data_IF_782472242192
#
_entry.id   IF_782472242192
#
_cell.length_a   1.000
_cell.length_b   1.000
_cell.length_c   1.000
_cell.angle_alpha   90.00
_cell.angle_beta   90.00
_cell.angle_gamma   90.00
#
_symmetry.space_group_name_H-M   'P 1'
#
loop_
_entity.id
_entity.type
_entity.pdbx_description
1 polymer ?
#
# COMPACT_ATOMS: atom_id res chain seq x y z
N UNK A 1 -16.35 14.76 -14.88
CA UNK A 1 -17.17 13.20 -14.98
C UNK A 1 -16.36 11.95 -14.34
N UNK A 2 -16.83 11.62 -13.26
CA UNK A 2 -16.25 10.24 -13.01
C UNK A 2 -16.45 9.25 -13.87
N UNK A 3 -14.72 8.62 -13.79
CA UNK A 3 -15.12 7.20 -14.82
C UNK A 3 -16.04 6.04 -13.95
N UNK A 4 -16.41 5.43 -14.95
CA UNK A 4 -17.38 4.41 -14.51
C UNK A 4 -16.34 3.16 -13.70
N UNK A 5 -15.62 3.00 -14.78
CA UNK A 5 -13.94 2.17 -13.88
C UNK A 5 -12.70 2.74 -13.82
N UNK A 6 -11.84 2.40 -12.92
CA UNK A 6 -10.46 3.08 -12.79
C UNK A 6 -9.18 2.32 -13.50
N UNK A 7 -8.44 2.66 -14.24
CA UNK A 7 -7.13 2.22 -15.24
C UNK A 7 -6.57 1.82 -13.98
N UNK A 8 -5.56 1.03 -13.98
CA UNK A 8 -4.40 0.56 -13.05
C UNK A 8 -3.19 1.40 -13.52
N UNK A 9 -3.21 2.41 -14.45
CA UNK A 9 -2.14 3.22 -15.07
C UNK A 9 -2.05 4.47 -14.44
N UNK A 10 -3.39 4.79 -13.50
CA UNK A 10 -3.71 6.09 -13.11
C UNK A 10 -3.22 6.35 -11.16
N UNK A 11 -3.34 4.69 -11.07
CA UNK A 11 -2.97 4.56 -9.54
C UNK A 11 -1.56 4.89 -9.33
N UNK A 12 -1.95 5.82 -8.09
CA UNK A 12 -0.40 6.11 -7.68
C UNK A 12 0.34 6.06 -6.14
N UNK A 13 1.48 6.00 -5.60
CA UNK A 13 1.72 5.43 -4.35
C UNK A 13 2.50 6.81 -3.87
N UNK A 14 2.69 7.02 -3.24
CA UNK A 14 3.00 8.08 -2.29
C UNK A 14 3.50 7.63 -0.98
N UNK A 15 4.66 8.60 -1.01
CA UNK A 15 5.61 8.19 0.74
C UNK A 15 5.84 9.45 1.35
N UNK A 16 7.04 9.21 2.42
CA UNK A 16 7.03 10.31 3.08
C UNK A 16 7.56 9.68 4.41
N UNK A 17 8.06 10.54 5.45
CA UNK A 17 8.87 9.85 6.91
C UNK A 17 7.49 9.51 7.48
N UNK A 18 8.19 8.43 8.75
CA UNK A 18 6.53 8.23 9.14
C UNK A 18 5.65 9.09 10.39
N UNK A 19 4.41 9.26 9.96
CA UNK A 19 3.51 10.14 10.59
C UNK A 19 2.92 11.23 9.76
N UNK A 20 3.61 11.61 8.06
CA UNK A 20 3.36 12.49 7.47
C UNK A 20 2.06 12.38 6.82
N UNK A 21 1.52 13.60 6.98
CA UNK A 21 0.27 14.07 6.73
C UNK A 21 0.42 13.76 4.72
N UNK A 22 -1.02 13.64 4.18
CA UNK A 22 -1.05 13.12 2.80
C UNK A 22 -0.47 14.21 1.75
N UNK A 23 -0.92 15.64 2.53
CA UNK A 23 -0.35 17.11 1.50
C UNK A 23 1.12 16.90 1.24
N UNK A 24 2.02 16.23 1.89
CA UNK A 24 3.21 16.45 2.09
C UNK A 24 3.97 15.01 1.51
N UNK A 25 3.32 13.83 1.50
CA UNK A 25 3.71 12.66 0.44
C UNK A 25 4.13 13.00 -0.73
N UNK A 26 5.35 12.37 -0.86
CA UNK A 26 6.21 12.65 -2.71
C UNK A 26 5.30 11.27 -3.48
N UNK A 27 5.45 11.44 -4.42
CA UNK A 27 4.74 10.81 -5.57
C UNK A 27 6.24 9.55 -5.98
N UNK A 28 5.84 8.25 -5.86
CA UNK A 28 7.06 7.64 -6.60
C UNK A 28 6.73 7.32 -7.59
N UNK A 29 7.32 7.42 -8.97
CA UNK A 29 7.06 7.28 -10.03
C UNK A 29 7.83 6.76 -11.04
N UNK A 30 8.85 5.68 -10.14
CA UNK A 30 9.51 4.58 -10.60
C UNK A 30 8.53 3.01 -10.37
N UNK A 31 7.31 3.10 -9.93
CA UNK A 31 6.76 2.07 -9.45
C UNK A 31 5.89 1.75 -10.62
N UNK A 32 5.76 0.31 -10.78
CA UNK A 32 4.94 -0.58 -12.31
C UNK A 32 4.52 -1.12 -11.44
N UNK A 33 3.93 -2.08 -11.12
CA UNK A 33 2.60 -2.66 -10.56
C UNK A 33 2.49 -2.76 -9.06
N UNK A 34 1.17 -2.45 -8.86
CA UNK A 34 0.41 -2.12 -7.08
C UNK A 34 -0.56 -3.10 -6.97
N UNK A 35 0.08 -3.94 -5.91
CA UNK A 35 -1.32 -5.05 -5.19
C UNK A 35 -1.35 -4.55 -3.85
N UNK A 36 -2.93 -4.25 -3.37
CA UNK A 36 -3.66 -3.90 -2.09
C UNK A 36 -3.80 -5.16 -1.18
N UNK A 37 -3.58 -5.72 -0.78
CA UNK A 37 -4.44 -6.32 0.28
C UNK A 37 -4.91 -5.78 1.22
N UNK A 38 -6.42 -6.41 1.35
CA UNK A 38 -7.01 -5.92 2.59
C UNK A 38 -7.58 -7.60 3.12
N UNK A 39 -7.11 -7.89 4.62
CA UNK A 39 -7.93 -8.93 4.74
C UNK A 39 -8.32 -8.91 6.06
N UNK A 40 -9.51 -9.44 6.61
CA UNK A 40 -9.79 -9.24 8.30
C UNK A 40 -9.62 -11.04 8.70
N UNK A 41 -9.10 -10.85 10.03
CA UNK A 41 -9.36 -11.80 11.07
C UNK A 41 -10.68 -12.15 10.75
N UNK A 42 -11.41 -13.73 11.16
CA UNK A 42 -12.61 -14.19 11.28
C UNK A 42 -12.75 -14.51 12.62
N UNK A 43 -13.67 -14.52 13.35
CA UNK A 43 -14.01 -15.29 14.41
C UNK A 43 -15.51 -16.13 14.69
N UNK A 44 -15.18 -17.23 15.14
CA UNK A 44 -16.97 -18.11 15.49
C UNK A 44 -17.39 -17.77 16.55
N UNK A 45 -18.72 -16.90 16.00
CA UNK A 45 -19.64 -16.84 16.83
C UNK A 45 -20.89 -17.45 16.62
N UNK A 46 -21.17 -18.76 16.28
CA UNK A 46 -22.18 -19.64 15.95
C UNK A 46 -23.03 -20.01 17.55
N UNK A 47 -23.80 -19.62 17.17
CA UNK A 47 -24.97 -19.85 18.45
C UNK A 47 -26.02 -20.92 17.86
N UNK A 48 -26.47 -22.05 18.70
CA UNK A 48 -27.91 -22.39 18.43
C UNK A 48 -29.28 -21.68 17.82
N UNK A 49 -29.23 -20.47 18.11
CA UNK A 49 -29.79 -19.34 17.68
C UNK A 49 -29.82 -19.50 16.29
N UNK A 50 -28.94 -19.43 15.88
CA UNK A 50 -28.53 -19.40 14.57
C UNK A 50 -28.97 -20.18 13.37
N UNK A 51 -29.77 -21.39 13.84
CA UNK A 51 -30.92 -21.92 13.04
C UNK A 51 -30.00 -22.94 11.93
N UNK A 52 -28.75 -23.48 12.83
CA UNK A 52 -27.91 -24.56 12.22
C UNK A 52 -26.88 -23.97 10.62
N UNK A 53 -26.67 -22.59 10.88
CA UNK A 53 -25.86 -21.51 10.34
C UNK A 53 -24.68 -21.50 10.91
N UNK A 54 -23.56 -21.10 10.25
CA UNK A 54 -22.40 -21.00 10.81
C UNK A 54 -22.55 -19.30 10.82
N UNK A 55 -22.08 -18.57 12.35
CA UNK A 55 -21.87 -17.17 11.54
C UNK A 55 -20.55 -16.81 12.28
N UNK A 56 -19.71 -15.93 11.56
CA UNK A 56 -18.32 -15.47 11.99
C UNK A 56 -18.85 -13.96 11.61
N UNK A 57 -17.98 -13.47 12.96
CA UNK A 57 -17.38 -11.96 12.78
C UNK A 57 -15.82 -11.38 12.99
N UNK A 58 -15.80 -10.60 11.81
CA UNK A 58 -14.57 -10.14 11.13
C UNK A 58 -14.18 -9.75 13.07
N UNK A 59 -12.48 -9.69 12.97
CA UNK A 59 -11.81 -9.54 13.56
C UNK A 59 -10.86 -8.63 13.70
N UNK A 60 -9.28 -8.69 13.50
CA UNK A 60 -8.05 -7.33 13.28
C UNK A 60 -7.79 -7.63 12.02
N UNK A 61 -7.70 -6.68 11.22
CA UNK A 61 -7.99 -6.14 10.07
C UNK A 61 -6.69 -5.47 9.22
N UNK A 62 -6.14 -6.16 7.96
CA UNK A 62 -4.65 -5.98 7.65
C UNK A 62 -4.40 -5.48 6.27
N UNK A 63 -3.38 -4.97 6.42
CA UNK A 63 -3.15 -4.46 5.25
C UNK A 63 -1.88 -4.42 4.66
N UNK A 64 -1.72 -5.12 3.39
CA UNK A 64 -0.59 -5.25 3.06
C UNK A 64 -0.26 -4.67 1.50
N UNK A 65 0.58 -3.97 1.04
CA UNK A 65 0.57 -2.99 0.00
C UNK A 65 2.06 -3.70 -0.73
N UNK A 66 1.90 -4.24 -1.74
CA UNK A 66 2.86 -5.24 -2.69
C UNK A 66 3.74 -4.40 -3.61
N UNK A 67 4.79 -3.99 -4.78
CA UNK A 67 4.26 -3.32 -5.83
C UNK A 67 5.78 -3.60 -5.86
N UNK A 68 6.08 -3.45 -7.28
CA UNK A 68 7.43 -4.00 -7.93
C UNK A 68 7.83 -1.97 -8.47
N UNK A 69 9.16 -2.28 -8.01
CA UNK A 69 9.66 -0.73 -9.05
C UNK A 69 11.04 -0.57 -9.21
N UNK A 70 11.64 -0.02 -10.37
CA UNK A 70 13.09 0.37 -11.00
C UNK A 70 14.23 0.68 -10.15
N UNK A 71 14.64 -0.27 -10.50
CA UNK A 71 16.24 0.38 -9.20
C UNK A 71 16.97 1.72 -9.79
N UNK A 72 16.88 2.78 -8.95
CA UNK A 72 17.17 3.85 -9.71
C UNK A 72 17.72 4.65 -8.28
N UNK A 73 19.08 4.62 -8.31
CA UNK A 73 19.83 5.28 -7.56
C UNK A 73 20.00 6.50 -7.65
N UNK A 74 19.42 7.54 -6.40
CA UNK A 74 19.40 8.98 -5.96
C UNK A 74 18.12 9.26 -6.05
N UNK A 75 16.92 8.44 -6.29
CA UNK A 75 15.17 8.69 -6.49
C UNK A 75 15.31 8.61 -4.74
N UNK A 76 14.80 9.85 -4.50
CA UNK A 76 14.27 10.14 -3.37
C UNK A 76 13.07 8.68 -2.82
N UNK A 77 12.09 8.78 -3.35
CA UNK A 77 11.04 7.53 -2.90
C UNK A 77 11.98 5.76 -2.97
N UNK A 78 12.85 5.34 -4.04
CA UNK A 78 13.56 4.51 -3.87
C UNK A 78 14.43 4.51 -2.58
N UNK A 79 14.90 5.74 -2.05
CA UNK A 79 16.33 5.70 -1.38
C UNK A 79 15.35 5.53 0.15
N UNK A 80 14.46 6.15 -0.01
CA UNK A 80 13.20 5.72 1.47
C UNK A 80 12.58 4.80 1.82
N UNK A 81 12.51 3.95 0.86
CA UNK A 81 12.10 2.28 1.02
C UNK A 81 13.45 1.43 1.53
N UNK A 82 14.81 2.11 0.47
CA UNK A 82 15.49 0.91 1.09
C UNK A 82 16.28 1.29 2.51
N UNK A 83 16.37 2.54 2.80
CA UNK A 83 16.41 3.03 4.19
C UNK A 83 15.66 2.46 5.07
N UNK A 84 14.33 2.38 5.15
CA UNK A 84 13.52 1.75 5.76
C UNK A 84 13.42 0.65 6.20
N UNK A 85 13.68 -0.52 4.66
CA UNK A 85 14.20 -1.68 4.80
C UNK A 85 15.48 -2.39 5.92
N UNK A 86 16.64 -1.39 5.47
CA UNK A 86 17.84 -1.43 6.17
C UNK A 86 18.00 -0.92 7.72
N UNK A 87 16.87 -0.08 8.07
CA UNK A 87 16.80 -0.03 9.50
C UNK A 87 15.83 -0.64 9.85
N UNK A 88 14.98 -1.41 9.19
CA UNK A 88 14.27 -1.97 10.27
C UNK A 88 13.06 -0.70 10.77
N UNK A 89 12.71 0.57 9.98
CA UNK A 89 12.02 1.80 10.64
C UNK A 89 10.81 1.82 9.95
N UNK A 90 9.63 2.05 10.16
CA UNK A 90 8.34 2.55 9.22
C UNK A 90 8.62 3.57 7.88
N UNK A 91 7.88 3.73 7.29
CA UNK A 91 7.83 4.50 6.18
C UNK A 91 6.15 5.01 5.87
N UNK A 92 5.89 6.30 6.18
CA UNK A 92 4.33 6.51 5.38
C UNK A 92 4.21 6.49 4.18
N UNK A 93 3.23 5.46 3.91
CA UNK A 93 2.65 5.61 2.51
C UNK A 93 1.43 5.17 2.49
N UNK A 94 1.00 6.30 0.90
CA UNK A 94 -0.39 6.16 0.78
C UNK A 94 -0.56 5.42 -0.82
N UNK A 95 -1.39 4.36 -0.34
CA UNK A 95 -1.62 3.33 -1.86
C UNK A 95 -3.19 4.04 -2.64
N UNK A 96 -3.07 5.08 -3.41
CA UNK A 96 -4.26 5.43 -3.92
C UNK A 96 -4.51 5.15 -5.64
N UNK A 97 -5.72 5.58 -5.93
CA UNK A 97 -6.19 5.17 -7.30
C UNK A 97 -6.20 6.12 -8.37
N UNK A 98 -5.76 7.09 -7.80
CA UNK A 98 -5.15 8.01 -8.64
C UNK A 98 -4.51 9.67 -7.92
N UNK A 99 -4.43 10.23 -8.44
CA UNK A 99 -3.74 11.93 -8.18
C UNK A 99 -4.37 11.78 -6.88
N UNK A 100 -3.87 12.51 -5.66
CA UNK A 100 -3.90 13.20 -4.64
C UNK A 100 -4.73 14.15 -4.49
N UNK A 101 -4.88 14.97 -5.32
CA UNK A 101 -5.63 16.25 -5.45
C UNK A 101 -7.39 16.09 -6.51
N UNK A 102 -6.94 14.27 -6.82
CA UNK A 102 -8.24 14.11 -8.25
C UNK A 102 -9.30 13.72 -7.27
N UNK A 103 -10.66 14.17 -7.67
CA UNK A 103 -11.85 13.93 -7.48
C UNK A 103 -12.27 12.54 -7.16
N UNK A 104 -12.64 11.61 -6.31
CA UNK A 104 -12.73 10.53 -6.15
C UNK A 104 -11.77 9.43 -6.52
N UNK A 105 -10.12 9.52 -6.17
CA UNK A 105 -9.16 9.31 -5.61
C UNK A 105 -9.59 8.75 -4.10
N UNK A 106 -9.10 7.07 -3.69
CA UNK A 106 -9.51 6.70 -2.28
C UNK A 106 -7.95 5.35 -2.44
N UNK A 107 -8.05 5.42 -0.63
CA UNK A 107 -6.68 4.24 -0.87
C UNK A 107 -6.52 4.82 0.71
N UNK A 108 -5.44 3.41 1.26
CA UNK A 108 -5.11 3.39 2.63
C UNK A 108 -3.94 4.65 2.83
N UNK A 109 -4.15 5.11 3.94
CA UNK A 109 -2.61 5.79 4.50
C UNK A 109 -2.35 5.23 5.67
N UNK A 110 -0.94 5.55 5.69
CA UNK A 110 -0.69 5.06 7.44
C UNK A 110 1.08 4.69 7.33
N UNK A 111 1.04 4.47 8.73
CA UNK A 111 2.91 3.81 8.19
C UNK A 111 3.08 2.36 7.99
N UNK A 112 3.94 2.05 7.37
CA UNK A 112 4.17 0.57 6.64
C UNK A 112 5.26 0.31 7.11
N UNK A 113 5.70 -1.11 7.38
CA UNK A 113 6.83 -1.79 7.43
C UNK A 113 7.40 -2.44 6.00
N UNK A 114 8.44 -1.66 5.91
CA UNK A 114 9.07 -2.89 4.48
C UNK A 114 9.37 -4.38 4.95
N UNK A 115 8.42 -5.40 4.72
CA UNK A 115 8.79 -6.69 5.01
C UNK A 115 9.88 -7.54 3.94
N UNK A 116 9.53 -7.21 3.12
CA UNK A 116 10.70 -7.64 1.66
C UNK A 116 11.26 -6.91 0.50
N UNK A 117 12.33 -6.92 0.19
CA UNK A 117 13.05 -5.79 -0.24
C UNK A 117 13.85 -6.57 -1.78
N UNK A 118 13.93 -7.58 -2.63
CA UNK A 118 14.18 -8.01 -3.53
C UNK A 118 14.32 -7.94 -4.73
N UNK A 119 15.90 -7.55 -5.34
CA UNK A 119 16.10 -7.61 -6.17
C UNK A 119 16.51 -8.80 -7.43
N UNK A 120 15.56 -8.06 -8.74
CA UNK A 120 15.98 -9.02 -9.83
C UNK A 120 16.71 -8.33 -10.82
N UNK A 121 17.94 -8.95 -11.68
CA UNK A 121 18.65 -8.65 -11.92
C UNK A 121 18.74 -9.30 -13.57
N UNK A 122 17.36 -9.50 -14.71
CA UNK A 122 16.93 -9.62 -15.83
C UNK A 122 18.22 -9.92 -16.91
N UNK A 123 18.60 -10.46 -17.73
CA UNK A 123 20.08 -10.05 -18.70
C UNK A 123 19.36 -9.02 -19.64
N UNK A 124 17.99 -8.97 -20.45
CA UNK A 124 17.85 -8.24 -21.36
C UNK A 124 16.24 -6.44 -20.70
N UNK A 125 16.67 -7.32 -19.68
CA UNK A 125 15.35 -5.33 -18.79
C UNK A 125 16.20 -5.28 -17.73
N UNK A 126 15.74 -3.90 -17.12
CA UNK A 126 16.25 -3.04 -15.81
C UNK A 126 16.23 -3.86 -15.00
N UNK A 127 17.02 -3.71 -13.55
CA UNK A 127 17.13 -3.98 -12.62
C UNK A 127 15.87 -3.43 -11.69
N UNK A 128 15.02 -4.61 -11.53
CA UNK A 128 13.69 -4.60 -10.65
C UNK A 128 14.01 -4.57 -9.35
N UNK A 129 12.88 -3.95 -8.23
CA UNK A 129 12.64 -4.72 -6.83
C UNK A 129 11.39 -4.51 -6.88
N UNK A 130 11.17 -5.49 -6.00
CA UNK A 130 9.95 -6.29 -5.85
C UNK A 130 9.84 -6.12 -4.02
N UNK A 131 9.01 -5.19 -3.40
CA UNK A 131 8.70 -5.06 -2.60
C UNK A 131 7.52 -5.30 -1.52
N UNK A 132 7.64 -5.39 -0.27
CA UNK A 132 6.45 -5.88 0.36
C UNK A 132 6.21 -4.93 1.63
N UNK A 133 4.86 -4.36 1.87
CA UNK A 133 4.73 -3.22 2.81
C UNK A 133 3.81 -3.90 3.71
N UNK A 134 3.96 -3.86 4.88
CA UNK A 134 2.83 -3.90 5.89
C UNK A 134 2.61 -3.09 6.91
N UNK A 135 0.69 -2.99 6.70
CA UNK A 135 0.80 -1.73 7.60
C UNK A 135 1.40 -1.94 9.25
N UNK A 136 2.23 -0.75 9.83
CA UNK A 136 2.25 -0.68 11.08
C UNK A 136 1.23 -0.31 11.81
N UNK A 137 0.83 1.15 11.38
CA UNK A 137 -0.30 2.08 11.67
C UNK A 137 -1.02 2.27 10.90
N UNK A 138 -2.20 2.26 11.05
CA UNK A 138 -3.07 2.75 10.13
C UNK A 138 -3.87 4.38 10.31
N UNK A 139 -3.40 5.45 9.72
CA UNK A 139 -3.84 6.81 9.77
C UNK A 139 -5.04 7.15 9.10
N UNK A 140 -5.36 7.01 8.36
CA UNK A 140 -6.61 7.39 7.56
C UNK A 140 -7.08 6.56 6.11
N UNK A 141 -8.18 6.25 5.75
CA UNK A 141 -8.90 5.78 4.80
C UNK A 141 -9.11 7.12 4.03
N UNK A 142 -8.31 7.49 2.55
CA UNK A 142 -8.53 8.61 2.05
C UNK A 142 -9.22 8.55 0.99
N UNK A 143 -10.46 9.82 1.13
CA UNK A 143 -10.91 9.80 -0.23
C UNK A 143 -11.49 11.54 -0.89
N UNK A 144 -10.82 11.44 -2.14
CA UNK A 144 -11.17 13.33 -2.03
C UNK A 144 -12.09 13.60 -3.11
N UNK A 145 -13.01 14.54 -2.31
CA UNK A 145 -14.17 14.43 -2.44
C UNK A 145 -13.85 15.24 -3.89
#
# INVERSE_FOLDING_TARGET
MPQEFLLGMNAKIYQGPTGTALATLTEMDNVKDVTLNLEAGEADVTTRANQGWRATAPTLRECTAEFEMLWKPGDTGFDAIKTAFLTSATIALAVLTGEKATSGTEGPRGDFSITNFSRSEPLEEGVTVSVTAKLAKFEEWVEVA
#
